data_IF_167185103273
#
_entry.id   IF_167185103273
#
_cell.length_a   1.000
_cell.length_b   1.000
_cell.length_c   1.000
_cell.angle_alpha   90.00
_cell.angle_beta   90.00
_cell.angle_gamma   90.00
#
_symmetry.space_group_name_H-M   'P 1'
#
loop_
_entity.id
_entity.type
_entity.pdbx_description
1 polymer ?
#
# COMPACT_ATOMS: atom_id res chain seq x y z
N UNK A 1 -12.97 44.13 -28.15
CA UNK A 1 -12.44 42.75 -27.91
C UNK A 1 -13.16 41.98 -28.23
N UNK A 2 -12.52 40.75 -28.98
CA UNK A 2 -13.65 39.30 -29.34
C UNK A 2 -14.05 38.36 -28.36
N UNK A 3 -14.97 37.64 -28.98
CA UNK A 3 -15.47 36.77 -27.35
C UNK A 3 -14.42 35.76 -27.82
N UNK A 4 -13.50 35.25 -28.11
CA UNK A 4 -12.30 34.59 -28.38
C UNK A 4 -11.33 35.02 -27.34
N UNK A 5 -11.32 36.15 -27.20
CA UNK A 5 -10.06 36.99 -26.38
C UNK A 5 -10.81 36.73 -24.97
N UNK A 6 -12.38 37.40 -24.83
CA UNK A 6 -12.77 36.86 -23.33
C UNK A 6 -13.12 35.61 -23.35
N UNK A 7 -13.10 34.65 -24.27
CA UNK A 7 -13.21 33.21 -23.77
C UNK A 7 -11.48 32.84 -22.90
N UNK A 8 -10.69 33.10 -23.66
CA UNK A 8 -9.00 32.54 -23.62
C UNK A 8 -8.66 33.44 -22.41
N UNK A 9 -9.24 34.92 -21.98
CA UNK A 9 -9.00 35.75 -20.68
C UNK A 9 -9.32 35.11 -19.68
N UNK A 10 -10.57 33.91 -19.96
CA UNK A 10 -10.97 33.72 -18.63
C UNK A 10 -10.73 32.46 -18.53
N UNK A 11 -10.43 31.45 -19.38
CA UNK A 11 -9.72 30.34 -19.21
C UNK A 11 -8.08 30.55 -18.29
N UNK A 12 -7.47 31.71 -19.01
CA UNK A 12 -6.25 31.90 -18.19
C UNK A 12 -6.40 32.35 -16.71
N UNK A 13 -7.58 33.11 -16.20
CA UNK A 13 -7.63 33.59 -14.97
C UNK A 13 -8.43 32.46 -14.23
N UNK A 14 -8.95 31.43 -14.77
CA UNK A 14 -8.98 30.30 -14.11
C UNK A 14 -7.92 29.19 -13.72
N UNK A 15 -7.41 29.08 -15.08
CA UNK A 15 -6.11 28.58 -14.95
C UNK A 15 -5.13 29.46 -13.60
N UNK A 16 -4.71 30.30 -14.08
CA UNK A 16 -3.66 31.04 -12.48
C UNK A 16 -4.76 30.62 -11.33
N UNK A 17 -5.73 30.99 -11.24
CA UNK A 17 -6.46 30.61 -9.69
C UNK A 17 -5.79 29.31 -9.57
N UNK A 18 -6.42 28.65 -10.82
CA UNK A 18 -6.52 27.30 -10.08
C UNK A 18 -4.98 26.01 -9.46
N UNK A 19 -4.07 27.17 -10.34
CA UNK A 19 -2.86 27.19 -10.27
C UNK A 19 -2.20 27.52 -8.79
N UNK A 20 -2.81 28.75 -8.32
CA UNK A 20 -2.41 29.07 -7.29
C UNK A 20 -2.79 28.92 -6.41
N UNK A 21 -4.60 28.23 -6.31
CA UNK A 21 -4.91 26.82 -5.13
C UNK A 21 -4.53 25.84 -4.93
N UNK A 22 -3.68 25.25 -6.33
CA UNK A 22 -2.68 24.13 -5.80
C UNK A 22 -1.79 24.41 -4.90
N UNK A 23 -0.75 25.14 -5.62
CA UNK A 23 0.37 25.88 -5.04
C UNK A 23 0.14 25.78 -3.43
N UNK A 24 -0.91 26.59 -3.01
CA UNK A 24 -1.36 26.35 -1.43
C UNK A 24 -1.55 25.41 -0.71
N UNK A 25 -2.24 24.52 -1.59
CA UNK A 25 -3.02 23.31 -1.23
C UNK A 25 -1.48 22.35 -0.78
N UNK A 26 -0.44 22.57 -1.69
CA UNK A 26 0.71 22.13 -1.72
C UNK A 26 1.77 22.19 -0.82
N UNK A 27 1.59 23.82 -0.27
CA UNK A 27 2.20 23.90 1.15
C UNK A 27 1.98 23.72 2.27
N UNK A 28 0.05 23.70 2.60
CA UNK A 28 -0.26 23.37 3.74
C UNK A 28 -0.15 21.94 3.77
N UNK A 29 0.21 21.07 2.89
CA UNK A 29 0.25 19.48 2.93
C UNK A 29 2.07 18.98 3.09
N UNK A 30 2.78 19.93 2.70
CA UNK A 30 4.22 19.62 3.01
C UNK A 30 4.81 20.20 4.36
N UNK A 31 3.44 21.44 5.07
CA UNK A 31 3.89 21.79 6.51
C UNK A 31 3.31 20.92 7.42
N UNK A 32 1.97 20.24 6.78
CA UNK A 32 1.49 19.52 7.78
C UNK A 32 2.77 17.98 7.71
N UNK A 33 3.36 17.73 6.48
CA UNK A 33 3.62 17.04 6.48
C UNK A 33 5.26 16.34 7.27
N UNK A 34 5.75 17.73 7.37
CA UNK A 34 7.05 18.22 8.47
C UNK A 34 6.88 18.14 9.40
N UNK A 35 5.49 17.45 10.25
CA UNK A 35 5.00 17.37 11.60
C UNK A 35 5.30 16.24 11.76
N UNK A 36 5.46 15.03 10.69
CA UNK A 36 5.55 13.57 11.34
C UNK A 36 7.65 13.11 11.69
N UNK A 37 7.96 14.14 11.42
CA UNK A 37 9.36 13.76 11.84
C UNK A 37 10.00 12.34 11.36
N UNK A 38 11.01 12.07 12.13
CA UNK A 38 11.68 10.78 12.24
C UNK A 38 10.63 9.91 13.00
N UNK A 39 10.20 8.98 12.64
CA UNK A 39 9.44 7.85 12.94
C UNK A 39 10.52 6.81 14.13
N UNK A 40 9.96 6.70 15.30
CA UNK A 40 10.70 5.71 16.13
C UNK A 40 10.78 4.29 15.57
N UNK A 41 11.55 3.19 16.02
CA UNK A 41 10.97 1.90 15.88
C UNK A 41 9.77 1.34 16.20
N UNK A 42 9.35 1.82 17.06
CA UNK A 42 8.03 2.01 17.67
C UNK A 42 6.99 2.49 16.99
N UNK A 43 6.64 3.62 16.80
CA UNK A 43 5.62 4.33 16.06
C UNK A 43 6.15 3.29 14.58
N UNK A 44 6.81 3.07 13.79
CA UNK A 44 6.73 2.17 12.63
C UNK A 44 6.46 0.98 12.87
N UNK A 45 6.73 -0.10 14.11
CA UNK A 45 6.21 -0.94 13.95
C UNK A 45 4.56 -0.81 14.42
N UNK A 46 4.05 0.26 14.88
CA UNK A 46 2.40 -0.09 15.20
C UNK A 46 2.03 1.00 13.59
N UNK A 47 2.65 1.32 13.11
CA UNK A 47 1.77 1.71 11.52
C UNK A 47 2.09 0.31 10.80
N UNK A 48 3.12 0.16 10.33
CA UNK A 48 3.51 -1.24 10.07
C UNK A 48 2.14 -2.62 10.21
N UNK A 49 1.95 -2.59 11.09
CA UNK A 49 0.63 -3.14 12.16
C UNK A 49 -0.33 -2.82 11.68
N UNK A 50 -0.64 -1.65 11.53
CA UNK A 50 -2.61 -1.14 11.46
C UNK A 50 -2.16 -1.58 9.84
N UNK A 51 -1.38 -0.81 8.70
CA UNK A 51 -1.16 -1.39 7.31
C UNK A 51 -1.43 -2.32 7.03
N UNK A 52 -0.72 -3.81 7.56
CA UNK A 52 -0.76 -4.91 7.45
C UNK A 52 -2.49 -5.35 7.55
N UNK A 53 -3.01 -4.67 9.60
CA UNK A 53 -4.49 -5.14 9.28
C UNK A 53 -5.53 -4.91 8.42
N UNK A 54 -5.13 -3.91 7.61
CA UNK A 54 -6.10 -2.82 6.78
C UNK A 54 -6.17 -3.85 5.39
N UNK A 55 -4.93 -3.75 4.95
CA UNK A 55 -4.42 -4.21 3.17
C UNK A 55 -3.53 -5.71 3.38
N UNK A 56 -2.98 -6.18 4.48
CA UNK A 56 -2.66 -7.46 4.62
C UNK A 56 -3.46 -8.47 3.99
N UNK A 57 -2.71 -9.71 3.61
CA UNK A 57 -3.86 -10.98 3.59
C UNK A 57 -3.82 -11.78 4.92
N UNK A 58 -5.11 -11.24 5.99
CA UNK A 58 -5.31 -12.29 6.83
C UNK A 58 -5.65 -13.91 6.74
N UNK A 59 -5.09 -14.22 7.53
CA UNK A 59 -4.76 -15.66 7.93
C UNK A 59 -6.33 -16.24 8.04
N UNK A 60 -7.15 -17.17 7.15
CA UNK A 60 -8.50 -17.84 7.61
C UNK A 60 -8.50 -18.85 7.87
N UNK A 61 -9.60 -19.43 9.07
CA UNK A 61 -10.04 -20.69 9.47
C UNK A 61 -9.29 -22.44 8.11
N UNK A 62 -9.80 -21.78 7.35
CA UNK A 62 -9.62 -23.28 6.33
C UNK A 62 -8.21 -22.74 5.29
N UNK A 63 -7.62 -21.90 5.53
CA UNK A 63 -6.13 -21.37 5.48
C UNK A 63 -5.69 -20.40 6.05
N UNK A 64 -4.87 -21.06 7.12
CA UNK A 64 -3.69 -21.18 7.77
C UNK A 64 -2.98 -20.50 7.27
N UNK A 65 -2.58 -19.05 7.32
CA UNK A 65 -1.74 -18.36 6.11
C UNK A 65 -0.64 -18.28 7.75
N UNK A 66 0.13 -18.56 7.43
CA UNK A 66 1.33 -17.79 8.61
C UNK A 66 2.60 -17.42 8.59
N UNK A 67 1.56 -16.43 7.00
CA UNK A 67 3.15 -15.64 6.21
C UNK A 67 2.70 -14.49 5.83
N UNK A 68 3.09 -12.98 6.53
CA UNK A 68 2.87 -11.74 6.30
C UNK A 68 3.03 -11.79 4.88
N UNK A 69 1.79 -11.08 3.84
CA UNK A 69 1.66 -10.85 2.87
C UNK A 69 0.92 -9.51 2.68
N UNK A 70 1.49 -8.91 1.72
CA UNK A 70 0.84 -7.18 1.76
C UNK A 70 0.74 -7.07 0.14
N UNK A 71 -0.83 -6.62 -0.54
CA UNK A 71 -0.63 -6.03 -1.64
C UNK A 71 -1.16 -5.27 -1.88
N UNK A 72 -0.98 -4.30 -2.70
CA UNK A 72 -1.10 -2.77 -2.73
C UNK A 72 -0.46 -1.91 -4.23
N UNK A 73 -1.01 -1.20 -4.57
CA UNK A 73 -0.60 -0.28 -6.10
C UNK A 73 -0.14 0.44 -5.49
N UNK A 74 -0.01 1.61 -4.38
CA UNK A 74 0.51 2.72 -4.24
C UNK A 74 2.25 2.01 -3.94
N UNK A 75 3.01 2.32 -4.83
CA UNK A 75 4.49 2.47 -3.98
C UNK A 75 5.29 2.63 -2.83
N UNK A 76 4.35 4.19 -2.49
CA UNK A 76 4.73 4.70 -1.05
C UNK A 76 4.58 3.83 0.25
N UNK A 77 3.46 3.59 0.42
CA UNK A 77 2.58 2.22 0.84
C UNK A 77 3.66 1.48 1.21
N UNK A 78 3.97 0.70 -0.04
CA UNK A 78 4.77 -0.76 -0.45
C UNK A 78 6.57 0.04 0.40
N UNK A 79 6.74 1.09 0.06
CA UNK A 79 8.05 1.74 0.91
C UNK A 79 8.21 1.37 1.82
N UNK A 80 7.07 2.22 2.56
CA UNK A 80 7.14 1.86 4.48
C UNK A 80 6.65 0.51 4.73
N UNK A 81 5.88 -0.41 3.98
CA UNK A 81 5.78 -1.47 4.51
C UNK A 81 7.34 -2.49 4.43
N UNK A 82 7.83 -2.33 3.27
CA UNK A 82 9.76 -2.50 3.29
C UNK A 82 9.83 -1.94 4.34
N UNK A 83 10.21 -0.85 4.74
CA UNK A 83 11.00 -0.27 6.06
C UNK A 83 10.31 -0.46 7.31
N UNK A 84 8.70 -1.20 7.10
CA UNK A 84 8.62 -1.62 8.01
C UNK A 84 9.11 -3.20 8.56
N UNK A 85 9.42 -3.90 7.69
CA UNK A 85 9.73 -5.14 7.77
C UNK A 85 11.51 -5.44 7.97
N UNK A 86 11.87 -4.36 7.23
CA UNK A 86 13.37 -4.21 7.69
C UNK A 86 13.70 -3.98 9.06
N UNK A 87 12.99 -2.87 9.77
CA UNK A 87 13.09 -2.98 11.20
C UNK A 87 12.49 -3.99 12.28
N UNK A 88 12.11 -4.49 11.46
CA UNK A 88 11.50 -6.36 12.12
C UNK A 88 12.59 -7.41 11.66
N UNK A 89 13.80 -6.88 11.06
CA UNK A 89 14.67 -7.84 10.90
C UNK A 89 14.59 -8.43 10.01
N UNK A 90 13.54 -8.10 8.60
CA UNK A 90 13.45 -8.65 7.11
C UNK A 90 14.39 -8.16 6.28
N UNK A 91 15.35 -9.06 5.68
CA UNK A 91 16.21 -8.42 4.50
C UNK A 91 15.46 -9.09 3.26
N UNK A 92 15.90 -8.43 2.46
CA UNK A 92 15.20 -7.94 0.98
C UNK A 92 15.79 -9.72 0.79
N UNK A 93 16.39 -10.48 1.14
CA UNK A 93 16.37 -11.96 0.22
C UNK A 93 15.71 -12.74 1.32
N UNK A 94 15.26 -12.79 2.42
CA UNK A 94 14.10 -13.39 3.12
C UNK A 94 12.57 -12.72 2.11
N UNK A 95 12.20 -11.78 1.25
CA UNK A 95 11.49 -11.30 0.63
C UNK A 95 11.22 -11.79 -0.59
N UNK A 96 9.91 -12.08 -1.29
CA UNK A 96 9.37 -12.33 -2.55
C UNK A 96 8.55 -11.75 -2.98
N UNK A 97 8.81 -11.06 -4.16
CA UNK A 97 7.82 -10.15 -5.38
C UNK A 97 7.27 -10.83 -6.73
N UNK A 98 5.70 -10.67 -6.03
CA UNK A 98 5.04 -10.85 -7.64
C UNK A 98 3.95 -9.87 -7.79
N UNK A 99 3.60 -9.63 -9.19
CA UNK A 99 2.92 -8.66 -9.72
C UNK A 99 1.36 -8.79 -9.58
N UNK A 100 0.73 -8.64 -9.74
CA UNK A 100 -0.85 -9.00 -9.96
C UNK A 100 -1.14 -7.84 -10.62
N UNK A 101 -1.55 -8.40 -11.87
CA UNK A 101 -1.61 -7.15 -13.35
C UNK A 101 -2.62 -7.92 -13.88
N UNK A 102 -3.78 -6.99 -14.84
CA UNK A 102 -4.72 -7.62 -15.80
C UNK A 102 -3.79 -8.05 -16.68
N UNK A 103 -4.49 -8.89 -17.75
CA UNK A 103 -4.05 -9.49 -18.76
C UNK A 103 -3.59 -8.67 -19.92
N UNK A 104 -4.09 -7.60 -20.18
CA UNK A 104 -4.15 -6.74 -21.43
C UNK A 104 -2.57 -5.73 -20.96
N UNK A 105 -2.15 -5.58 -19.78
CA UNK A 105 -1.35 -4.34 -19.46
C UNK A 105 0.41 -5.29 -19.77
N UNK A 106 1.35 -4.26 -19.91
CA UNK A 106 2.48 -4.66 -20.09
C UNK A 106 3.01 -4.97 -19.02
N UNK A 107 2.89 -6.31 -18.63
CA UNK A 107 3.77 -7.05 -17.50
C UNK A 107 4.92 -6.44 -17.38
N UNK A 108 5.78 -6.72 -18.15
CA UNK A 108 7.52 -6.34 -18.57
C UNK A 108 7.81 -5.12 -17.95
N UNK A 109 6.86 -4.09 -18.17
CA UNK A 109 6.86 -2.46 -17.66
C UNK A 109 6.75 -2.43 -16.20
N UNK A 110 5.48 -3.28 -15.69
CA UNK A 110 5.34 -3.02 -14.39
C UNK A 110 6.52 -3.79 -13.90
N UNK A 111 6.86 -4.40 -14.56
CA UNK A 111 8.07 -5.53 -13.81
C UNK A 111 9.38 -4.73 -13.52
N UNK A 112 9.65 -4.00 -14.54
CA UNK A 112 10.78 -2.32 -14.57
C UNK A 112 10.23 -1.82 -12.96
N UNK A 113 9.38 -1.10 -13.09
CA UNK A 113 8.55 -0.33 -12.62
C UNK A 113 9.09 -0.75 -10.89
N UNK A 114 8.30 -1.80 -10.84
CA UNK A 114 8.44 -2.29 -9.13
C UNK A 114 9.54 -2.66 -8.74
N UNK A 115 10.45 -3.30 -9.74
CA UNK A 115 12.12 -3.44 -9.35
C UNK A 115 12.50 -2.86 -9.01
N UNK A 116 12.35 -0.97 -9.48
CA UNK A 116 12.60 -0.09 -9.64
C UNK A 116 12.32 0.55 -7.64
N UNK A 117 11.04 0.62 -7.79
CA UNK A 117 10.39 0.97 -6.47
C UNK A 117 10.72 0.63 -5.56
N UNK A 118 11.10 -1.46 -5.54
CA UNK A 118 11.67 -2.10 -4.56
C UNK A 118 13.24 -2.33 -4.50
N UNK A 119 14.20 -1.69 -5.32
CA UNK A 119 14.90 -1.70 -5.71
C UNK A 119 15.76 -3.29 -5.37
N UNK A 120 15.46 -3.73 -6.36
CA UNK A 120 15.72 -5.26 -6.61
C UNK A 120 15.95 -5.49 -8.52
N UNK A 121 16.97 -6.60 -8.63
CA UNK A 121 16.78 -7.16 -9.92
C UNK A 121 15.08 -7.82 -10.34
N UNK A 122 14.93 -7.21 -11.65
CA UNK A 122 13.76 -8.36 -12.18
C UNK A 122 13.79 -9.47 -11.88
N UNK A 123 14.88 -10.56 -11.70
CA UNK A 123 14.50 -11.74 -11.51
C UNK A 123 14.44 -12.33 -10.57
N UNK A 124 14.22 -11.13 -9.31
CA UNK A 124 13.65 -11.56 -8.32
C UNK A 124 12.44 -11.95 -8.14
N UNK A 125 11.49 -11.15 -9.29
CA UNK A 125 10.02 -11.53 -9.65
C UNK A 125 9.42 -12.45 -9.54
N UNK A 126 8.72 -13.34 -8.64
CA UNK A 126 7.85 -14.02 -9.42
C UNK A 126 7.29 -13.87 -10.59
N UNK A 127 6.91 -15.44 -11.00
CA UNK A 127 5.34 -15.37 -12.10
C UNK A 127 4.28 -14.47 -11.72
N UNK A 128 3.92 -13.38 -12.83
CA UNK A 128 3.02 -12.88 -12.26
C UNK A 128 1.20 -13.84 -12.09
N UNK A 129 0.82 -12.78 -11.64
CA UNK A 129 -0.79 -13.47 -11.43
C UNK A 129 -1.29 -12.56 -12.10
N UNK A 130 -1.96 -13.03 -13.21
CA UNK A 130 -3.03 -12.58 -14.61
C UNK A 130 -4.17 -12.56 -13.82
N UNK A 131 -4.90 -11.46 -14.04
CA UNK A 131 -6.13 -11.23 -13.72
C UNK A 131 -7.80 -11.04 -14.75
N UNK A 132 -8.10 -12.28 -15.54
CA UNK A 132 -8.75 -12.67 -16.57
C UNK A 132 -10.17 -11.74 -16.36
N UNK A 133 -11.15 -10.48 -16.71
CA UNK A 133 -12.47 -10.47 -16.34
C UNK A 133 -12.58 -9.03 -17.20
N UNK A 134 -13.47 -8.99 -18.12
CA UNK A 134 -14.21 -7.67 -19.17
C UNK A 134 -14.59 -6.75 -18.05
N UNK A 135 -13.97 -5.17 -17.98
CA UNK A 135 -14.53 -3.92 -17.14
C UNK A 135 -15.51 -4.14 -17.56
N UNK A 136 -17.00 -4.15 -16.79
CA UNK A 136 -17.64 -3.45 -17.33
C UNK A 136 -17.83 -1.97 -16.26
N UNK A 137 -16.66 -2.17 -15.49
CA UNK A 137 -16.24 -0.45 -15.33
C UNK A 137 -15.56 -0.02 -16.42
N UNK A 138 -16.15 1.06 -16.57
CA UNK A 138 -15.07 2.67 -17.21
C UNK A 138 -14.02 2.70 -16.08
N UNK A 139 -13.07 2.22 -16.47
CA UNK A 139 -11.97 2.36 -15.37
C UNK A 139 -11.31 3.50 -15.65
N UNK A 140 -10.93 4.25 -14.99
CA UNK A 140 -10.35 5.45 -15.21
C UNK A 140 -8.24 5.54 -15.47
N UNK A 141 -8.41 3.93 -14.54
CA UNK A 141 -6.94 3.41 -14.85
C UNK A 141 -6.48 2.57 -15.36
N UNK A 142 -6.55 3.20 -17.11
CA UNK A 142 -6.06 2.37 -18.39
C UNK A 142 -5.22 3.48 -19.15
N UNK A 143 -3.99 3.42 -18.67
CA UNK A 143 -2.68 3.88 -19.04
C UNK A 143 -1.67 3.50 -18.66
N UNK A 144 -0.91 4.21 -19.73
CA UNK A 144 0.66 4.12 -19.49
C UNK A 144 0.79 3.98 -18.05
N UNK A 145 0.75 4.27 -17.42
CA UNK A 145 1.02 4.50 -15.79
C UNK A 145 0.58 3.54 -14.90
N UNK A 146 -0.38 2.22 -15.09
CA UNK A 146 -0.98 1.45 -14.84
C UNK A 146 0.33 0.09 -14.65
N UNK A 147 0.61 -0.22 -13.72
CA UNK A 147 1.55 -1.25 -12.90
C UNK A 147 1.06 -2.46 -12.42
N UNK A 148 -0.15 -2.16 -11.79
CA UNK A 148 -0.63 -4.05 -11.36
C UNK A 148 -0.27 -3.13 -9.66
N UNK A 149 -0.72 -4.06 -9.21
CA UNK A 149 -0.56 -3.93 -7.78
C UNK A 149 0.75 -4.92 -7.64
N UNK A 150 1.67 -4.51 -6.55
CA UNK A 150 2.36 -5.41 -6.10
C UNK A 150 2.23 -6.38 -5.03
N UNK A 151 2.38 -7.62 -5.17
CA UNK A 151 2.23 -8.62 -3.78
C UNK A 151 3.43 -8.86 -2.98
N UNK A 152 4.05 -8.24 -1.71
CA UNK A 152 5.31 -8.68 -0.99
C UNK A 152 4.57 -9.57 0.12
N UNK A 153 6.03 -10.78 -0.04
CA UNK A 153 5.25 -11.97 0.86
C UNK A 153 7.00 -11.87 1.58
N UNK A 154 6.72 -11.65 2.95
CA UNK A 154 7.29 -12.10 4.07
C UNK A 154 7.65 -13.75 3.94
N UNK A 155 8.88 -14.42 3.92
CA UNK A 155 8.93 -15.52 4.08
C UNK A 155 9.15 -15.92 5.79
N UNK A 156 8.94 -16.88 6.12
CA UNK A 156 8.80 -17.84 7.09
C UNK A 156 8.81 -16.75 8.21
N UNK A 157 7.46 -15.83 8.44
CA UNK A 157 7.18 -14.90 9.14
C UNK A 157 5.77 -14.96 9.99
N UNK A 158 6.02 -16.54 10.24
CA UNK A 158 4.70 -16.71 11.63
C UNK A 158 4.81 -15.93 12.56
N UNK A 159 5.98 -16.01 13.07
CA UNK A 159 5.91 -15.04 14.34
C UNK A 159 5.72 -13.55 14.01
N UNK A 160 5.85 -12.83 13.22
CA UNK A 160 5.96 -11.33 12.81
C UNK A 160 4.57 -11.07 12.74
N UNK A 161 3.94 -12.18 12.02
CA UNK A 161 2.28 -12.30 12.14
C UNK A 161 1.61 -12.16 13.14
N UNK A 162 1.80 -12.95 14.05
CA UNK A 162 1.30 -13.03 15.50
C UNK A 162 1.36 -12.45 16.25
N UNK A 163 2.72 -11.00 15.83
CA UNK A 163 3.31 -9.89 16.56
C UNK A 163 2.19 -8.85 15.82
N UNK A 164 1.95 -8.36 14.89
CA UNK A 164 1.16 -7.68 14.24
C UNK A 164 -0.71 -7.73 14.37
N UNK A 165 -0.56 -9.25 14.21
CA UNK A 165 -2.14 -9.50 15.03
C UNK A 165 -3.01 -8.80 16.42
N UNK A 166 -1.73 -9.31 17.61
CA UNK A 166 -1.74 -8.87 18.63
C UNK A 166 -1.82 -7.40 18.70
N UNK A 167 -1.02 -6.82 18.35
CA UNK A 167 -0.58 -4.65 18.44
C UNK A 167 -1.95 -4.60 17.72
N UNK A 168 -2.12 -4.93 16.32
CA UNK A 168 -3.63 -4.24 15.41
C UNK A 168 -4.73 -4.54 16.71
N UNK A 169 -4.79 -5.80 17.35
CA UNK A 169 -6.09 -5.89 18.25
C UNK A 169 -6.08 -4.85 19.37
N UNK A 170 -4.47 -5.04 19.94
CA UNK A 170 -4.61 -3.98 21.08
C UNK A 170 -4.68 -2.52 20.73
N UNK A 171 -4.58 -1.90 19.61
CA UNK A 171 -4.48 -0.86 19.10
C UNK A 171 -6.28 -0.36 18.68
N UNK A 172 -6.78 -1.32 18.27
CA UNK A 172 -8.52 -1.48 17.59
C UNK A 172 -9.18 -0.90 19.08
N UNK A 173 -8.89 -2.06 19.73
CA UNK A 173 -9.79 -2.30 21.04
C UNK A 173 -9.66 -2.36 22.84
N UNK A 174 -8.07 -2.01 22.70
CA UNK A 174 -7.69 -1.61 24.06
C UNK A 174 -6.91 -2.81 24.57
N UNK A 175 -5.33 -2.60 25.04
CA UNK A 175 -4.77 -3.89 25.40
C UNK A 175 -5.64 -5.06 26.44
N UNK A 176 -6.23 -4.75 27.24
CA UNK A 176 -7.04 -5.55 28.00
C UNK A 176 -8.14 -6.27 27.35
N UNK A 177 -8.57 -5.72 26.75
CA UNK A 177 -9.90 -6.01 25.76
C UNK A 177 -9.52 -7.18 24.98
N UNK A 178 -8.26 -6.93 24.07
CA UNK A 178 -7.66 -7.59 23.10
C UNK A 178 -7.10 -9.22 23.78
N UNK A 179 -6.60 -8.44 24.99
CA UNK A 179 -5.90 -9.95 25.82
C UNK A 179 -6.97 -10.57 26.24
N UNK A 180 -8.51 -10.78 26.46
CA UNK A 180 -9.28 -11.16 26.85
C UNK A 180 -9.91 -12.17 25.78
N UNK A 181 -9.75 -11.27 24.64
CA UNK A 181 -11.03 -11.88 23.79
C UNK A 181 -9.77 -12.77 22.55
N UNK A 182 -8.34 -12.92 22.95
CA UNK A 182 -7.08 -13.51 22.14
C UNK A 182 -7.05 -14.97 22.48
N UNK A 183 -7.03 -15.04 24.66
CA UNK A 183 -6.91 -15.86 24.91
C UNK A 183 -8.41 -16.65 24.72
N UNK A 184 -9.75 -16.32 24.98
CA UNK A 184 -10.55 -16.65 24.73
C UNK A 184 -10.61 -17.64 23.11
N UNK A 185 -9.88 -17.42 21.99
CA UNK A 185 -10.26 -17.48 20.72
C UNK A 185 -11.25 -16.62 19.89
N UNK A 186 -11.58 -15.38 20.51
CA UNK A 186 -12.22 -14.77 20.18
C UNK A 186 -11.67 -13.84 19.25
N UNK A 187 -12.15 -14.09 17.62
CA UNK A 187 -11.39 -13.43 16.50
C UNK A 187 -12.18 -12.35 16.37
N UNK A 188 -11.47 -10.70 16.48
CA UNK A 188 -12.00 -9.66 15.66
C UNK A 188 -12.42 -9.90 14.60
N UNK A 189 -13.95 -9.44 14.27
CA UNK A 189 -14.69 -9.76 12.77
C UNK A 189 -14.58 -10.75 11.83
N UNK A 190 -15.12 -11.91 11.74
CA UNK A 190 -14.87 -12.96 10.80
C UNK A 190 -15.92 -12.41 10.30
N UNK A 191 -16.85 -11.26 9.68
CA UNK A 191 -17.79 -11.30 9.26
C UNK A 191 -17.26 -10.38 7.33
N UNK A 192 -17.70 -11.35 6.77
CA UNK A 192 -17.58 -11.59 5.46
C UNK A 192 -16.82 -10.62 4.64
#
# INVERSE_FOLDING_TARGET
>A
MSQKDWEAHCASHAAAYWRRRSMETRRELADIGDEVGELSDRELFLIGAMIYWCEGAKSKPWRRQSRAILINSDPDLIRLYLRFLSSCGWSTDRLSFRISIHESADVAAATRYWAEVVDVAVNRFQKPTLKTHKPATRRKNVGDHYHGCLVVTARQSSALYRQIEGHAQAIMCGPDRARVDLLMGRKLNQTR
#
